data_IF_109342091130
#
_entry.id   IF_109342091130
#
_cell.length_a   1.000
_cell.length_b   1.000
_cell.length_c   1.000
_cell.angle_alpha   90.00
_cell.angle_beta   90.00
_cell.angle_gamma   90.00
#
_symmetry.space_group_name_H-M   'P 1'
#
loop_
_entity.id
_entity.type
_entity.pdbx_description
1 polymer ?
#
# COMPACT_ATOMS: atom_id res chain seq x y z
N UNK A 1 -17.19 -12.67 -21.26
CA UNK A 1 -16.06 -12.41 -20.97
C UNK A 1 -16.24 -11.49 -19.43
N UNK A 2 -16.11 -11.54 -18.35
CA UNK A 2 -15.90 -10.71 -16.88
C UNK A 2 -14.64 -9.92 -17.09
N UNK A 3 -14.20 -8.84 -17.71
CA UNK A 3 -13.20 -8.21 -17.58
C UNK A 3 -12.76 -7.51 -15.85
N UNK A 4 -11.61 -8.22 -15.79
CA UNK A 4 -10.78 -7.94 -14.71
C UNK A 4 -11.12 -6.01 -14.46
N UNK A 5 -10.50 -6.08 -13.23
CA UNK A 5 -10.45 -4.49 -13.17
C UNK A 5 -9.23 -4.18 -11.75
N UNK A 6 -8.86 -3.23 -11.96
CA UNK A 6 -7.74 -3.19 -10.76
C UNK A 6 -8.55 -1.78 -10.26
N UNK A 7 -8.25 -1.57 -8.96
CA UNK A 7 -8.51 -0.55 -7.91
C UNK A 7 -6.57 -0.35 -7.36
N UNK A 8 -5.75 0.70 -7.72
CA UNK A 8 -4.54 1.18 -7.31
C UNK A 8 -5.16 2.29 -6.09
N UNK A 9 -4.37 1.94 -4.80
CA UNK A 9 -4.80 2.79 -3.26
C UNK A 9 -3.51 3.37 -3.18
N UNK A 10 -2.70 4.62 -3.23
CA UNK A 10 -2.50 5.78 -2.87
C UNK A 10 -2.86 6.48 -1.75
N UNK A 11 -1.93 6.38 -0.74
CA UNK A 11 -2.20 7.15 0.92
C UNK A 11 -1.24 7.89 1.35
N UNK A 12 -1.55 9.27 2.31
CA UNK A 12 -0.94 9.12 3.23
C UNK A 12 -1.37 8.29 4.84
N UNK A 13 -0.06 8.31 5.86
CA UNK A 13 -0.03 7.49 6.89
C UNK A 13 -1.45 8.01 7.40
N UNK A 14 -2.05 7.66 8.27
CA UNK A 14 -3.35 8.13 9.24
C UNK A 14 -4.24 7.98 8.54
N UNK A 15 -4.41 9.03 7.12
CA UNK A 15 -5.55 8.98 6.43
C UNK A 15 -6.30 7.76 6.44
N UNK A 16 -6.31 6.61 7.21
CA UNK A 16 -7.25 5.53 7.37
C UNK A 16 -7.26 4.46 5.57
N UNK A 17 -6.23 4.89 4.85
CA UNK A 17 -6.23 4.59 3.94
C UNK A 17 -5.90 3.11 3.68
N UNK A 18 -5.93 2.46 4.64
CA UNK A 18 -5.63 1.08 4.41
C UNK A 18 -6.96 0.07 4.90
N UNK A 19 -7.46 0.65 5.54
CA UNK A 19 -8.67 -0.29 6.24
C UNK A 19 -10.12 0.81 5.06
N UNK A 20 -9.69 1.70 4.55
CA UNK A 20 -10.70 2.30 3.25
C UNK A 20 -10.38 1.07 2.27
N UNK A 21 -8.90 0.95 2.23
CA UNK A 21 -9.02 -0.40 0.85
C UNK A 21 -9.68 -1.33 1.02
N UNK A 22 -9.35 -1.98 2.19
CA UNK A 22 -9.57 -3.63 3.00
C UNK A 22 -11.19 -3.75 2.97
N UNK A 23 -12.01 -2.61 3.61
CA UNK A 23 -13.47 -2.16 3.45
C UNK A 23 -14.03 -2.37 1.74
N UNK A 24 -13.58 -1.95 1.42
CA UNK A 24 -14.16 -1.13 -0.50
C UNK A 24 -13.58 -2.61 -1.28
N UNK A 25 -12.17 -3.12 -1.17
CA UNK A 25 -12.20 -4.29 -2.33
C UNK A 25 -13.43 -5.59 -1.62
N UNK A 26 -13.65 -5.85 -0.06
CA UNK A 26 -14.91 -6.55 0.50
C UNK A 26 -15.90 -6.16 0.38
N UNK A 27 -16.48 -4.46 0.22
CA UNK A 27 -18.29 -4.58 -0.67
C UNK A 27 -18.16 -4.85 -2.03
N UNK A 28 -16.70 -4.69 -2.58
CA UNK A 28 -16.97 -4.97 -4.27
C UNK A 28 -16.73 -6.36 -4.62
N UNK A 29 -16.34 -7.43 -3.30
CA UNK A 29 -16.28 -8.73 -3.55
C UNK A 29 -14.81 -9.15 -4.34
N UNK A 30 -13.92 -8.44 -4.26
CA UNK A 30 -12.70 -8.36 -5.03
C UNK A 30 -11.12 -8.68 -4.11
N UNK A 31 -10.10 -9.25 -4.83
CA UNK A 31 -8.77 -9.30 -3.83
C UNK A 31 -8.27 -7.97 -3.37
N UNK A 32 -7.95 -8.25 -2.10
CA UNK A 32 -6.92 -7.13 -1.35
C UNK A 32 -5.42 -7.25 -1.39
N UNK A 33 -4.79 -6.54 -1.55
CA UNK A 33 -3.15 -6.65 -1.54
C UNK A 33 -2.40 -5.68 -1.30
N UNK A 34 -2.27 -5.44 -0.18
CA UNK A 34 -1.19 -4.90 0.79
C UNK A 34 0.31 -5.45 0.91
N UNK A 35 1.03 -5.10 1.22
CA UNK A 35 2.51 -4.66 1.17
C UNK A 35 3.29 -6.70 1.79
N UNK A 36 2.38 -6.82 2.97
CA UNK A 36 2.83 -8.48 3.34
C UNK A 36 2.10 -9.15 2.45
N UNK A 37 0.90 -9.08 1.81
CA UNK A 37 -0.17 -9.72 0.70
C UNK A 37 0.47 -10.00 -0.52
N UNK A 38 1.06 -9.24 -1.00
CA UNK A 38 1.94 -9.08 -1.99
C UNK A 38 3.45 -9.77 -1.66
N UNK A 39 3.94 -9.93 -0.49
CA UNK A 39 4.74 -10.81 -0.16
C UNK A 39 4.58 -12.38 -0.19
N UNK A 40 3.81 -12.37 0.11
CA UNK A 40 2.75 -13.96 0.63
C UNK A 40 2.65 -14.57 -0.77
N UNK A 41 2.26 -13.56 -1.38
CA UNK A 41 1.72 -14.25 -3.07
C UNK A 41 2.87 -14.16 -4.02
N UNK A 42 4.43 -13.71 -3.65
CA UNK A 42 5.60 -13.85 -4.33
C UNK A 42 6.59 -14.68 -3.58
N UNK A 43 5.72 -15.47 -2.29
CA UNK A 43 6.82 -17.22 -2.15
C UNK A 43 5.39 -18.01 -2.30
N UNK A 44 3.96 -18.05 -2.61
CA UNK A 44 3.46 -18.79 -3.22
C UNK A 44 3.58 -19.28 -4.57
N UNK A 45 3.49 -17.74 -5.52
CA UNK A 45 3.78 -17.84 -6.69
C UNK A 45 5.17 -18.53 -7.34
N UNK A 46 6.15 -19.12 -6.27
CA UNK A 46 7.78 -19.62 -6.40
C UNK A 46 8.12 -18.42 -7.43
N UNK A 47 8.26 -17.63 -7.69
CA UNK A 47 8.58 -16.16 -8.49
C UNK A 47 10.14 -15.24 -7.67
N UNK A 48 10.04 -15.77 -6.22
CA UNK A 48 11.30 -15.29 -5.35
C UNK A 48 11.31 -15.82 -3.81
N UNK A 49 11.66 -17.32 -4.48
CA UNK A 49 12.32 -18.33 -3.42
C UNK A 49 13.75 -17.81 -3.09
N UNK A 50 14.82 -17.38 -3.94
CA UNK A 50 15.97 -16.98 -3.43
C UNK A 50 16.24 -16.16 -2.68
N UNK A 51 14.90 -15.08 -2.85
CA UNK A 51 15.14 -13.39 -2.38
C UNK A 51 14.62 -13.58 -0.94
N UNK A 52 13.66 -14.44 -0.71
CA UNK A 52 12.88 -14.47 1.25
C UNK A 52 13.85 -14.92 1.95
N UNK A 53 14.50 -16.39 1.10
CA UNK A 53 15.54 -17.17 2.07
C UNK A 53 16.89 -16.33 2.77
N UNK A 54 17.20 -15.53 1.69
CA UNK A 54 18.17 -14.66 2.28
C UNK A 54 17.37 -13.11 3.39
N UNK A 55 16.60 -12.96 2.84
CA UNK A 55 15.68 -11.87 3.87
C UNK A 55 15.62 -12.01 5.11
N UNK A 56 15.01 -13.19 5.48
CA UNK A 56 14.70 -14.53 6.19
C UNK A 56 15.37 -14.77 7.47
N UNK A 57 17.18 -15.33 6.64
CA UNK A 57 18.44 -15.57 7.58
C UNK A 57 18.78 -14.61 7.93
N UNK A 58 18.32 -13.10 7.69
CA UNK A 58 18.98 -11.94 8.21
C UNK A 58 17.99 -11.66 9.23
N UNK A 59 16.79 -11.29 8.74
CA UNK A 59 15.50 -11.20 10.33
C UNK A 59 15.96 -12.14 11.67
N UNK A 60 16.10 -13.51 11.31
CA UNK A 60 16.35 -14.09 12.10
C UNK A 60 17.44 -14.12 13.21
N UNK A 61 18.89 -13.62 12.63
CA UNK A 61 19.80 -13.23 13.20
C UNK A 61 19.64 -12.09 14.27
N UNK A 62 18.94 -11.30 13.64
CA UNK A 62 18.41 -9.93 14.27
C UNK A 62 17.40 -10.29 15.61
N UNK A 63 16.52 -11.01 15.24
CA UNK A 63 15.52 -10.91 16.13
C UNK A 63 16.58 -12.23 17.45
N UNK A 64 17.04 -12.55 17.37
CA UNK A 64 18.02 -13.51 18.15
C UNK A 64 19.54 -12.57 18.94
N UNK A 65 19.81 -11.92 18.65
CA UNK A 65 20.18 -10.58 19.70
C UNK A 65 19.65 -9.88 20.43
N UNK A 66 18.40 -9.72 20.54
CA UNK A 66 17.41 -8.91 20.54
C UNK A 66 16.64 -8.91 21.89
N UNK A 67 16.69 -10.26 22.68
CA UNK A 67 16.05 -10.82 23.66
C UNK A 67 15.81 -10.36 25.10
N UNK A 68 16.29 -8.27 24.72
CA UNK A 68 16.04 -8.02 26.12
C UNK A 68 15.61 -6.75 26.12
N UNK A 69 14.53 -6.58 26.49
CA UNK A 69 14.09 -5.15 26.64
C UNK A 69 13.14 -4.36 25.84
N UNK A 70 12.33 -4.08 25.79
CA UNK A 70 10.93 -3.23 25.18
C UNK A 70 10.42 -3.71 24.08
N UNK A 71 9.05 -3.97 24.23
CA UNK A 71 7.82 -4.10 23.38
C UNK A 71 7.41 -2.77 22.41
N UNK A 72 7.56 -3.14 21.45
CA UNK A 72 6.96 -1.97 20.50
C UNK A 72 6.96 -3.36 19.28
N UNK A 73 5.83 -4.04 18.26
CA UNK A 73 5.75 -5.00 17.54
C UNK A 73 5.46 -4.33 16.17
N UNK A 74 5.73 -3.41 15.96
CA UNK A 74 4.91 -2.48 15.21
C UNK A 74 6.13 -1.52 13.97
N UNK A 75 7.07 -1.27 14.28
CA UNK A 75 8.19 -0.35 13.70
C UNK A 75 9.00 -1.14 12.46
N UNK A 76 8.64 -2.25 12.05
CA UNK A 76 9.57 -3.02 11.09
C UNK A 76 9.14 -2.48 9.25
N UNK A 77 8.45 -1.54 9.36
CA UNK A 77 8.24 -1.31 7.72
C UNK A 77 9.85 -0.38 7.59
N UNK A 78 10.68 -0.72 7.84
CA UNK A 78 11.69 0.43 7.33
C UNK A 78 13.21 -0.27 7.59
N UNK A 79 13.51 -1.48 8.08
CA UNK A 79 15.10 -1.93 8.39
C UNK A 79 14.86 -2.88 7.22
N UNK A 80 15.14 -2.80 6.54
CA UNK A 80 16.21 -3.97 5.44
C UNK A 80 17.69 -3.21 5.71
N UNK A 81 18.57 -4.22 6.09
CA UNK A 81 19.85 -3.62 6.23
C UNK A 81 20.17 -3.73 4.64
N UNK A 82 21.16 -2.38 4.81
CA UNK A 82 21.69 -1.90 3.39
C UNK A 82 22.96 -2.85 2.73
N UNK A 83 23.17 -4.57 2.88
CA UNK A 83 24.15 -5.27 2.62
C UNK A 83 23.25 -6.43 1.44
N UNK A 84 22.31 -6.00 1.14
CA UNK A 84 21.68 -7.07 -0.03
C UNK A 84 22.36 -7.58 -1.25
N UNK A 85 22.91 -8.27 -1.82
CA UNK A 85 22.98 -8.70 -3.05
C UNK A 85 22.23 -7.67 -4.20
N UNK A 86 20.83 -8.62 -3.76
CA UNK A 86 20.22 -8.07 -4.70
C UNK A 86 19.37 -6.39 -4.48
N UNK A 87 19.58 -5.53 -5.81
CA UNK A 87 19.57 -4.09 -5.86
C UNK A 87 18.00 -3.44 -5.33
N UNK A 88 17.78 -2.71 -4.96
CA UNK A 88 16.37 -1.86 -4.20
C UNK A 88 15.61 -2.60 -6.41
N UNK A 89 16.40 -1.89 -7.20
CA UNK A 89 15.65 -2.20 -8.59
C UNK A 89 15.34 -3.62 -8.57
N UNK A 90 16.26 -5.04 -8.39
CA UNK A 90 15.94 -6.10 -8.97
C UNK A 90 14.57 -6.43 -8.09
N UNK A 91 14.64 -6.00 -6.64
CA UNK A 91 13.12 -6.15 -5.70
C UNK A 91 11.92 -5.49 -5.88
N UNK A 92 12.14 -4.25 -7.03
CA UNK A 92 11.04 -3.65 -7.63
C UNK A 92 10.48 -4.36 -8.47
N UNK A 93 11.41 -5.11 -9.66
CA UNK A 93 11.43 -5.77 -10.49
C UNK A 93 10.21 -6.98 -10.23
N UNK A 94 10.84 -7.60 -9.15
CA UNK A 94 10.43 -8.80 -8.44
C UNK A 94 8.83 -8.44 -8.50
N UNK A 95 8.71 -7.79 -7.28
CA UNK A 95 7.47 -6.49 -6.93
C UNK A 95 6.11 -6.57 -8.11
N UNK A 96 6.67 -5.92 -9.10
CA UNK A 96 6.01 -5.59 -10.67
C UNK A 96 5.34 -6.73 -10.93
N UNK A 97 6.66 -8.23 -11.29
CA UNK A 97 5.99 -9.12 -11.80
C UNK A 97 4.97 -10.01 -10.88
N UNK A 98 4.91 -9.96 -9.80
CA UNK A 98 3.95 -10.25 -9.10
C UNK A 98 2.53 -9.70 -8.74
N UNK A 99 2.72 -7.92 -8.71
CA UNK A 99 1.42 -7.71 -9.63
C UNK A 99 0.63 -7.72 -10.69
N UNK A 100 1.74 -7.60 -11.55
CA UNK A 100 1.25 -8.03 -13.01
C UNK A 100 0.78 -9.08 -12.69
N UNK A 101 1.03 -10.27 -12.65
CA UNK A 101 0.35 -11.63 -12.47
C UNK A 101 -0.69 -11.98 -11.41
N UNK A 102 -0.84 -11.19 -10.85
CA UNK A 102 -2.40 -11.07 -9.60
C UNK A 102 -3.11 -10.58 -10.33
N UNK A 103 -2.73 -9.29 -10.94
CA UNK A 103 -3.71 -8.79 -11.89
C UNK A 103 -4.64 -9.41 -12.67
N UNK A 104 -3.40 -9.77 -13.59
CA UNK A 104 -4.18 -10.73 -14.87
C UNK A 104 -5.00 -12.33 -14.40
N UNK A 105 -5.15 -12.71 -13.05
CA UNK A 105 -5.65 -13.70 -12.69
C UNK A 105 -7.32 -13.19 -11.89
N UNK A 106 -7.49 -12.23 -11.52
CA UNK A 106 -8.97 -11.65 -11.47
C UNK A 106 -8.85 -10.00 -10.99
N UNK A 107 -10.17 -9.27 -10.81
CA UNK A 107 -10.28 -7.86 -10.35
C UNK A 107 -9.62 -7.89 -8.71
N UNK A 108 -8.35 -6.95 -8.72
CA UNK A 108 -7.85 -6.67 -7.47
C UNK A 108 -7.80 -5.00 -6.94
N UNK A 109 -7.80 -4.94 -5.49
CA UNK A 109 -7.30 -3.58 -4.93
C UNK A 109 -5.72 -3.69 -4.51
N UNK A 110 -4.78 -2.85 -5.03
CA UNK A 110 -3.38 -3.03 -4.43
C UNK A 110 -2.82 -1.71 -3.89
N UNK A 111 -3.00 -2.05 -2.29
CA UNK A 111 -2.43 -0.78 -1.63
C UNK A 111 -0.84 0.00 -1.78
N UNK A 112 -0.66 0.94 -2.39
CA UNK A 112 0.50 1.36 -2.87
C UNK A 112 1.57 0.66 -3.45
N UNK A 113 2.56 0.47 -3.61
CA UNK A 113 3.88 0.02 -4.17
C UNK A 113 3.77 0.47 -5.35
N UNK A 114 3.91 1.50 -5.79
CA UNK A 114 3.53 2.24 -7.45
C UNK A 114 2.72 1.06 -8.33
N UNK A 115 1.53 0.33 -7.75
CA UNK A 115 0.94 -0.28 -8.64
C UNK A 115 0.33 0.34 -9.71
N UNK A 116 -0.31 1.66 -9.57
CA UNK A 116 -0.68 2.49 -10.59
C UNK A 116 0.32 2.88 -11.10
N UNK A 117 1.26 2.63 -11.37
CA UNK A 117 2.73 2.65 -12.85
C UNK A 117 3.17 1.39 -13.20
N UNK A 118 3.07 0.23 -12.42
CA UNK A 118 3.30 -0.66 -12.78
C UNK A 118 2.22 -1.39 -13.82
N UNK A 119 0.72 -0.96 -13.21
CA UNK A 119 -0.49 -1.38 -14.13
C UNK A 119 -0.72 -0.18 -14.96
N UNK A 120 0.21 0.35 -15.34
CA UNK A 120 -0.06 1.86 -15.83
C UNK A 120 -1.28 1.35 -17.98
N UNK A 121 -0.49 0.50 -18.26
CA UNK A 121 -1.08 -0.17 -19.02
C UNK A 121 -2.29 -1.00 -19.14
N UNK A 122 -2.79 -1.48 -17.92
CA UNK A 122 -3.71 -2.37 -17.73
C UNK A 122 -5.58 -1.62 -18.09
N UNK A 123 -6.13 -1.96 -19.04
CA UNK A 123 -7.52 -1.43 -20.04
C UNK A 123 -8.38 -0.89 -18.63
N UNK A 124 -8.49 -1.69 -17.78
CA UNK A 124 -9.31 -1.57 -16.37
C UNK A 124 -8.96 -1.25 -15.39
N UNK A 125 -8.34 0.28 -15.11
CA UNK A 125 -7.73 0.18 -13.69
C UNK A 125 -8.00 1.73 -13.28
N UNK A 126 -8.94 1.92 -11.86
CA UNK A 126 -8.58 3.54 -11.34
C UNK A 126 -7.64 3.42 -10.18
N UNK A 127 -7.16 4.62 -10.74
CA UNK A 127 -6.14 5.34 -8.93
C UNK A 127 -6.71 6.14 -8.36
N UNK A 128 -6.40 5.73 -7.27
CA UNK A 128 -6.93 6.50 -5.76
C UNK A 128 -6.22 7.01 -5.09
N UNK A 129 -6.06 8.05 -4.59
CA UNK A 129 -5.51 8.82 -3.75
C UNK A 129 -5.95 9.12 -2.27
N UNK A 130 -5.85 8.76 -0.82
CA UNK A 130 -6.48 9.21 -0.19
C UNK A 130 -5.21 9.98 1.03
N UNK A 131 -6.00 11.15 1.13
CA UNK A 131 -5.14 12.08 2.27
C UNK A 131 -5.92 12.22 3.46
N UNK A 132 -5.57 13.62 4.34
CA UNK A 132 -6.40 13.84 5.34
C UNK A 132 -5.55 15.30 6.04
N UNK A 133 -5.95 15.94 6.49
CA UNK A 133 -5.25 17.01 7.40
C UNK A 133 -4.36 16.45 8.13
N UNK A 134 -3.35 17.42 8.42
CA UNK A 134 -2.24 16.52 9.15
C UNK A 134 -2.45 16.22 10.89
N UNK A 135 -3.52 17.23 11.30
CA UNK A 135 -3.97 16.89 12.82
C UNK A 135 -5.47 15.55 12.49
N UNK A 136 -5.88 15.31 11.80
CA UNK A 136 -7.22 14.42 11.66
C UNK A 136 -5.81 13.05 11.69
N UNK A 137 -5.02 13.25 10.73
CA UNK A 137 -4.16 12.03 10.96
C UNK A 137 -3.32 11.77 11.93
N UNK A 138 -2.77 12.58 12.86
CA UNK A 138 -2.47 12.57 14.18
C UNK A 138 -3.47 11.90 15.04
N UNK A 139 -4.56 12.75 15.46
CA UNK A 139 -5.53 12.17 16.19
C UNK A 139 -5.97 10.71 15.78
N UNK A 140 -6.09 10.32 14.34
CA UNK A 140 -6.00 8.98 14.46
C UNK A 140 -5.50 7.76 14.46
N UNK A 141 -3.96 8.46 14.55
CA UNK A 141 -2.82 7.60 14.99
C UNK A 141 -2.56 7.23 16.51
N UNK A 142 -2.86 8.51 17.46
CA UNK A 142 -3.05 8.68 18.71
C UNK A 142 -4.28 7.22 18.91
N UNK A 143 -5.70 7.52 18.54
CA UNK A 143 -6.42 6.24 19.18
C UNK A 143 -5.95 5.21 18.68
N UNK A 144 -5.77 4.97 17.42
CA UNK A 144 -5.43 3.46 17.02
C UNK A 144 -3.90 2.98 17.84
N UNK A 145 -2.94 3.91 17.91
CA UNK A 145 -1.70 2.71 18.34
C UNK A 145 -1.61 3.36 19.73
N UNK A 146 -2.23 4.38 20.54
CA UNK A 146 -1.76 4.51 21.89
C UNK A 146 -0.88 5.56 22.11
N UNK A 147 -0.08 5.93 21.17
CA UNK A 147 0.61 7.11 21.24
C UNK A 147 0.54 8.44 21.42
N UNK A 148 1.66 9.47 21.60
CA UNK A 148 1.80 10.87 21.70
C UNK A 148 1.65 11.58 20.50
N UNK A 149 0.99 12.51 20.33
CA UNK A 149 0.89 13.57 19.41
C UNK A 149 1.89 13.53 18.81
N UNK A 150 3.31 14.02 19.46
CA UNK A 150 4.58 14.30 18.88
C UNK A 150 4.93 12.78 18.12
N UNK A 151 5.03 11.78 18.70
CA UNK A 151 5.88 10.87 17.96
C UNK A 151 4.56 10.26 17.04
N UNK A 152 3.20 10.51 16.83
CA UNK A 152 2.47 10.30 15.74
C UNK A 152 2.87 11.04 14.47
N UNK A 153 3.08 12.53 14.87
CA UNK A 153 3.77 13.25 13.67
C UNK A 153 5.04 12.87 13.48
N UNK A 154 5.42 12.17 14.18
CA UNK A 154 7.12 12.13 13.75
C UNK A 154 7.15 11.17 12.58
N UNK A 155 5.63 9.83 12.99
CA UNK A 155 5.95 8.77 12.17
C UNK A 155 4.95 9.09 10.58
N UNK A 156 3.93 10.20 10.85
CA UNK A 156 3.20 10.30 9.59
C UNK A 156 4.28 11.03 8.56
N UNK A 157 5.54 12.09 9.29
CA UNK A 157 6.89 12.69 8.38
C UNK A 157 7.61 11.62 7.99
N UNK A 158 7.94 10.78 8.73
CA UNK A 158 8.58 9.70 8.30
C UNK A 158 8.08 8.45 7.17
N UNK A 159 7.02 8.17 7.50
CA UNK A 159 6.41 6.93 6.76
C UNK A 159 6.19 8.03 4.83
N UNK A 160 5.78 9.04 5.06
CA UNK A 160 4.98 10.02 4.34
C UNK A 160 6.05 9.83 3.38
N UNK A 161 7.54 10.76 3.80
CA UNK A 161 8.97 11.03 3.09
C UNK A 161 9.33 9.76 2.12
N UNK A 162 8.95 8.60 2.69
CA UNK A 162 9.64 7.64 2.40
C UNK A 162 8.39 6.52 1.23
N UNK A 163 7.49 7.02 1.84
CA UNK A 163 6.39 6.48 0.10
C UNK A 163 6.83 7.57 -0.63
N UNK A 164 6.57 8.95 -0.49
CA UNK A 164 7.35 9.87 -1.62
C UNK A 164 8.43 9.37 -2.34
N UNK A 165 9.40 9.36 -1.72
CA UNK A 165 11.00 8.82 -1.73
C UNK A 165 10.65 7.72 -2.97
N UNK A 166 10.17 6.75 -2.32
CA UNK A 166 9.90 5.33 -3.40
C UNK A 166 9.02 5.28 -4.30
N UNK A 167 7.73 6.04 -4.52
CA UNK A 167 6.93 6.27 -5.59
C UNK A 167 7.46 7.02 -6.75
N UNK A 168 8.20 8.34 -6.25
CA UNK A 168 8.85 9.31 -7.25
C UNK A 168 10.29 8.89 -7.89
N UNK A 169 10.95 7.99 -7.47
CA UNK A 169 12.02 7.21 -8.10
C UNK A 169 11.82 6.23 -9.06
N UNK A 170 10.58 5.84 -8.65
CA UNK A 170 10.78 4.34 -9.43
C UNK A 170 9.09 4.65 -10.30
N UNK A 171 8.28 5.52 -10.30
CA UNK A 171 7.21 6.46 -11.14
C UNK A 171 7.69 7.25 -11.95
N UNK A 172 8.77 8.02 -11.94
CA UNK A 172 9.15 9.09 -12.40
C UNK A 172 8.31 10.28 -12.29
N UNK A 173 6.93 10.30 -11.03
CA UNK A 173 5.45 11.02 -11.18
C UNK A 173 6.11 11.69 -9.25
N UNK A 174 5.21 12.57 -9.28
CA UNK A 174 5.25 13.30 -7.53
C UNK A 174 4.08 12.49 -7.17
N UNK A 175 4.78 11.54 -5.74
CA UNK A 175 3.16 11.47 -5.02
C UNK A 175 2.44 12.60 -4.40
N UNK A 176 1.13 11.27 -4.80
CA UNK A 176 0.09 12.37 -3.91
C UNK A 176 -0.63 13.55 -5.15
N UNK A 177 0.48 13.78 -6.10
CA UNK A 177 -0.06 15.05 -7.14
C UNK A 177 -1.21 14.45 -7.69
N UNK A 178 -1.92 15.25 -7.64
CA UNK A 178 -3.61 14.68 -8.29
C UNK A 178 -3.60 14.97 -9.39
N UNK A 179 -2.85 15.34 -10.59
CA UNK A 179 -3.05 14.87 -12.07
C UNK A 179 -2.83 12.98 -11.88
N UNK A 180 -2.09 12.68 -11.13
CA UNK A 180 -1.67 11.06 -11.50
C UNK A 180 -2.63 10.24 -11.22
N UNK A 181 -3.68 11.13 -10.31
CA UNK A 181 -4.99 9.87 -9.83
C UNK A 181 -6.09 10.41 -10.96
N UNK A 182 -7.60 9.05 -10.60
CA UNK A 182 -8.42 9.51 -11.01
C UNK A 182 -9.52 10.14 -9.92
N UNK A 183 -8.99 10.21 -9.07
CA UNK A 183 -9.73 10.47 -7.68
C UNK A 183 -8.69 10.65 -6.54
N UNK A 184 -8.78 11.86 -5.98
CA UNK A 184 -7.89 12.41 -4.79
C UNK A 184 -8.98 12.86 -3.80
N UNK A 185 -8.94 12.44 -2.74
CA UNK A 185 -9.95 12.29 -1.46
C UNK A 185 -9.67 12.49 0.05
N UNK A 186 -10.09 13.57 0.52
CA UNK A 186 -9.72 14.01 1.77
C UNK A 186 -11.06 13.10 2.82
N UNK A 187 -10.56 11.98 3.27
CA UNK A 187 -10.74 10.78 4.28
C UNK A 187 -11.60 11.60 5.19
N UNK A 188 -11.19 12.71 5.99
CA UNK A 188 -11.89 13.32 7.15
C UNK A 188 -13.03 13.57 6.99
N UNK A 189 -13.37 14.10 5.71
CA UNK A 189 -14.30 15.06 5.37
C UNK A 189 -15.58 13.51 5.77
N UNK A 190 -15.91 12.99 5.31
CA UNK A 190 -16.90 11.91 4.97
C UNK A 190 -16.70 10.67 6.10
N UNK A 191 -15.54 10.39 6.84
CA UNK A 191 -14.75 9.17 7.74
C UNK A 191 -14.71 8.10 6.75
N UNK A 192 -14.15 6.89 7.69
CA UNK A 192 -13.60 6.01 6.78
C UNK A 192 -15.44 5.34 6.22
N UNK A 193 -16.43 4.86 6.46
CA UNK A 193 -17.41 4.06 5.79
C UNK A 193 -18.25 5.80 4.56
N UNK A 194 -18.30 6.25 5.01
CA UNK A 194 -18.65 7.60 4.26
C UNK A 194 -17.73 7.73 2.58
N UNK A 195 -16.55 7.17 2.93
CA UNK A 195 -15.30 7.69 1.90
C UNK A 195 -15.30 6.22 1.12
N UNK A 196 -15.53 4.88 1.92
CA UNK A 196 -15.95 3.99 1.26
C UNK A 196 -16.96 3.77 -0.30
N UNK A 197 -18.14 4.32 0.42
CA UNK A 197 -19.51 4.09 0.07
C UNK A 197 -19.24 5.48 -1.47
N UNK A 198 -18.75 6.28 -1.05
CA UNK A 198 -17.74 7.57 -2.17
C UNK A 198 -17.16 6.85 -3.05
N UNK A 199 -15.85 6.57 -2.83
CA UNK A 199 -15.31 5.67 -4.07
C UNK A 199 -15.99 4.49 -4.51
N UNK A 200 -16.63 3.55 -3.69
CA UNK A 200 -17.69 2.31 -4.50
C UNK A 200 -18.24 2.69 -5.91
N UNK A 201 -18.65 3.96 -5.84
CA UNK A 201 -20.19 4.49 -6.34
C UNK A 201 -19.24 5.40 -7.31
N UNK A 202 -17.65 6.20 -7.37
CA UNK A 202 -16.80 6.38 -8.36
C UNK A 202 -16.36 5.66 -9.50
N UNK A 203 -15.98 4.29 -8.46
CA UNK A 203 -14.94 3.19 -9.14
C UNK A 203 -16.61 2.53 -10.31
N UNK A 204 -17.59 2.09 -9.70
CA UNK A 204 -18.95 1.65 -10.61
C UNK A 204 -19.04 2.80 -12.35
N UNK A 205 -19.19 3.71 -11.35
CA UNK A 205 -19.29 4.60 -12.96
C UNK A 205 -17.94 4.66 -14.16
N UNK A 206 -16.86 4.75 -13.43
CA UNK A 206 -15.80 5.11 -14.13
C UNK A 206 -15.90 3.54 -15.08
N UNK A 207 -16.08 2.35 -14.44
CA UNK A 207 -15.73 1.29 -14.79
C UNK A 207 -16.68 1.04 -15.82
N UNK A 208 -18.26 1.47 -15.81
CA UNK A 208 -19.11 1.30 -16.08
C UNK A 208 -19.55 -0.57 -15.47
N UNK A 209 -19.40 -0.62 -14.11
CA UNK A 209 -19.65 -1.87 -13.43
C UNK A 209 -21.50 -1.40 -13.44
N UNK A 210 -22.00 -3.07 -13.47
CA UNK A 210 -23.10 -3.06 -13.62
C UNK A 210 -23.99 -2.88 -11.44
N UNK A 211 -24.72 -2.32 -11.64
CA UNK A 211 -25.44 -2.79 -10.49
C UNK A 211 -25.27 -3.89 -9.81
#
# INVERSE_FOLDING_TARGET
MDEHYIINLGRQFGSGGKEIGEKLAKELGIAFYDKELIHLASEESGLCTDFFEQADEKASKTILGGLLGTRLPFFTEGAYPYNSYLSNDSLFKIQSDVIRHLAEQKSCLFVGRCADYILRDFPRCVNIFISAPTQARIDHLVELHQVSADDAEEMIQKADKKRASYYNYYSYKTWGAAETYHLCIDSSVLGIDGTVAFIKEFVKKKLNLKP
#
